data_IF_146819821994
#
_entry.id   IF_146819821994
#
_cell.length_a   1.000
_cell.length_b   1.000
_cell.length_c   1.000
_cell.angle_alpha   90.00
_cell.angle_beta   90.00
_cell.angle_gamma   90.00
#
_symmetry.space_group_name_H-M   'P 1'
#
loop_
_entity.id
_entity.type
_entity.pdbx_description
1 polymer ?
#
# COMPACT_ATOMS: atom_id res chain seq x y z
N UNK A 1 -21.54 -14.38 33.90
CA UNK A 1 -20.86 -15.69 32.51
C UNK A 1 -21.43 -14.18 31.65
N UNK A 2 -19.56 -14.22 30.80
CA UNK A 2 -19.71 -13.03 29.99
C UNK A 2 -19.55 -13.58 28.92
N UNK A 3 -20.34 -14.15 27.81
CA UNK A 3 -20.16 -14.51 26.56
C UNK A 3 -19.72 -13.04 25.46
N UNK A 4 -19.34 -12.88 25.34
CA UNK A 4 -19.20 -12.36 23.66
C UNK A 4 -19.83 -11.94 22.71
N UNK A 5 -19.89 -10.71 22.58
CA UNK A 5 -20.30 -9.44 22.12
C UNK A 5 -19.65 -8.81 21.05
N UNK A 6 -19.45 -9.03 19.65
CA UNK A 6 -19.04 -8.31 18.75
C UNK A 6 -17.30 -8.09 18.12
N UNK A 7 -16.87 -9.30 17.75
CA UNK A 7 -15.38 -8.72 17.37
C UNK A 7 -15.64 -9.26 15.96
N UNK A 8 -16.93 -9.59 15.54
CA UNK A 8 -16.60 -10.31 14.06
C UNK A 8 -17.52 -9.03 12.67
N UNK A 9 -17.56 -8.10 13.01
CA UNK A 9 -18.25 -6.90 12.14
C UNK A 9 -16.90 -6.41 11.45
N UNK A 10 -15.92 -6.63 12.01
CA UNK A 10 -15.18 -5.68 10.87
C UNK A 10 -14.69 -6.78 10.18
N UNK A 11 -15.08 -6.64 8.79
CA UNK A 11 -14.09 -7.30 7.46
C UNK A 11 -13.22 -7.16 7.75
N UNK A 12 -11.97 -8.54 7.23
CA UNK A 12 -10.41 -8.12 7.12
C UNK A 12 -10.60 -6.79 5.82
N UNK A 13 -9.19 -5.81 6.51
CA UNK A 13 -9.04 -4.16 5.60
C UNK A 13 -9.59 -3.19 6.72
N UNK A 14 -10.71 -3.68 7.65
CA UNK A 14 -10.61 -2.20 8.53
C UNK A 14 -9.91 -1.79 9.50
N UNK A 15 -8.74 -2.28 9.85
CA UNK A 15 -7.59 -2.37 10.98
C UNK A 15 -6.94 -1.13 10.66
N UNK A 16 -6.63 0.50 11.29
CA UNK A 16 -5.39 0.91 11.00
C UNK A 16 -3.88 0.22 11.53
N UNK A 17 -4.20 -0.52 11.83
CA UNK A 17 -2.69 -0.86 12.24
C UNK A 17 -2.14 -2.22 11.64
N UNK A 18 -3.03 -3.21 10.68
CA UNK A 18 -2.56 -3.88 9.58
C UNK A 18 -2.97 -2.95 8.35
N UNK A 19 -2.15 -3.98 7.34
CA UNK A 19 -2.14 -3.19 5.88
C UNK A 19 -3.31 -4.23 5.73
N UNK A 20 -4.56 -3.77 4.54
CA UNK A 20 -5.40 -4.23 3.87
C UNK A 20 -4.79 -5.45 2.77
N UNK A 21 -5.33 -6.73 3.34
CA UNK A 21 -5.05 -7.57 2.30
C UNK A 21 -5.77 -7.08 0.79
N UNK A 22 -5.24 -7.60 0.15
CA UNK A 22 -5.53 -7.43 -1.48
C UNK A 22 -6.36 -9.07 -2.11
N UNK A 23 -8.21 -8.50 -2.10
CA UNK A 23 -8.70 -9.86 -2.29
C UNK A 23 -8.70 -9.72 -3.72
N UNK A 24 -8.20 -8.99 -4.68
CA UNK A 24 -8.16 -8.94 -6.13
C UNK A 24 -9.12 -8.29 -6.44
N UNK A 25 -10.36 -7.68 -5.69
CA UNK A 25 -11.63 -7.27 -6.40
C UNK A 25 -10.95 -5.57 -5.92
N UNK A 26 -11.88 -4.53 -6.65
CA UNK A 26 -12.12 -3.30 -6.24
C UNK A 26 -10.46 -2.64 -6.01
N UNK A 27 -9.23 -2.73 -6.98
CA UNK A 27 -8.14 -1.69 -6.45
C UNK A 27 -8.53 -0.77 -6.81
N UNK A 28 -8.65 0.34 -7.01
CA UNK A 28 -8.89 2.00 -6.66
C UNK A 28 -8.82 1.78 -5.58
N UNK A 29 -10.18 1.26 -4.51
CA UNK A 29 -10.24 1.40 -2.74
C UNK A 29 -9.07 0.80 -2.59
N UNK A 30 -8.63 -0.31 -2.46
CA UNK A 30 -7.45 -1.15 -1.88
C UNK A 30 -5.93 -0.15 -2.02
N UNK A 31 -5.81 0.53 -3.36
CA UNK A 31 -4.69 1.36 -3.38
C UNK A 31 -4.23 2.32 -2.54
N UNK A 32 -5.84 3.14 -2.32
CA UNK A 32 -6.07 4.41 -1.91
C UNK A 32 -5.95 3.96 -0.51
N UNK A 33 -6.28 3.15 0.16
CA UNK A 33 -6.56 2.19 1.21
C UNK A 33 -4.81 1.82 1.62
N UNK A 34 -3.77 1.42 0.92
CA UNK A 34 -2.80 1.21 1.15
C UNK A 34 -1.86 2.62 1.23
N UNK A 35 -2.42 2.96 0.19
CA UNK A 35 -1.38 4.97 0.67
C UNK A 35 -1.51 5.68 1.71
N UNK A 36 -3.06 5.62 2.37
CA UNK A 36 -3.50 5.98 3.56
C UNK A 36 -2.24 5.04 4.90
N UNK A 37 -2.29 4.03 5.10
CA UNK A 37 -1.18 3.37 5.62
C UNK A 37 -0.17 3.68 5.88
N UNK A 38 0.54 3.12 4.46
CA UNK A 38 2.23 3.68 4.70
C UNK A 38 2.29 5.51 5.38
N UNK A 39 1.28 6.11 4.57
CA UNK A 39 1.54 7.55 5.28
C UNK A 39 1.45 8.02 6.64
N UNK A 40 0.73 7.05 6.86
CA UNK A 40 0.09 7.22 8.42
C UNK A 40 1.08 6.33 9.42
N UNK A 41 1.88 5.51 8.81
CA UNK A 41 3.03 4.67 9.74
C UNK A 41 4.11 5.09 9.45
N UNK A 42 4.73 5.60 8.47
CA UNK A 42 5.93 6.47 8.02
C UNK A 42 5.92 7.42 6.69
N UNK A 43 6.07 8.72 6.70
CA UNK A 43 5.95 9.21 5.66
C UNK A 43 7.23 9.22 4.84
N UNK A 44 8.36 8.79 5.22
CA UNK A 44 9.53 8.87 4.42
C UNK A 44 9.33 7.94 3.54
N UNK A 45 9.23 6.72 4.47
CA UNK A 45 9.07 5.43 3.54
C UNK A 45 8.00 5.62 2.43
N UNK A 46 6.49 6.25 2.88
CA UNK A 46 5.98 6.66 1.62
C UNK A 46 6.57 7.39 0.11
N UNK A 47 7.37 9.02 0.72
CA UNK A 47 7.56 9.29 -0.08
C UNK A 47 8.82 8.39 -1.31
N UNK A 48 10.07 7.51 -0.36
CA UNK A 48 10.79 6.77 -1.05
C UNK A 48 9.90 5.79 -1.92
N UNK A 49 8.84 4.85 -1.70
CA UNK A 49 7.59 4.67 -3.03
C UNK A 49 7.44 5.11 -3.78
N UNK A 50 6.95 6.57 -3.44
CA UNK A 50 6.12 7.14 -4.64
C UNK A 50 7.18 8.16 -5.77
N UNK A 51 8.04 8.33 -4.99
CA UNK A 51 9.90 9.05 -5.90
C UNK A 51 10.09 7.85 -6.40
N UNK A 52 10.37 6.97 -6.47
CA UNK A 52 10.82 5.83 -7.05
C UNK A 52 10.11 5.21 -8.20
N UNK A 53 8.36 5.43 -7.66
CA UNK A 53 7.63 4.89 -9.06
C UNK A 53 7.88 6.03 -10.09
N UNK A 54 7.26 7.31 -9.41
CA UNK A 54 7.66 8.23 -10.31
C UNK A 54 8.56 8.00 -11.25
N UNK A 55 9.66 7.97 -11.20
CA UNK A 55 10.81 7.56 -11.64
C UNK A 55 11.02 6.20 -12.39
N UNK A 56 10.46 6.15 -13.58
CA UNK A 56 10.36 4.66 -14.33
C UNK A 56 12.03 4.02 -13.89
N UNK A 57 12.12 3.14 -13.15
CA UNK A 57 13.35 2.37 -13.41
C UNK A 57 13.42 1.13 -14.08
N UNK A 58 14.45 0.91 -15.21
CA UNK A 58 14.15 -0.26 -15.42
C UNK A 58 15.41 -1.23 -14.46
N UNK A 59 15.35 -2.32 -13.93
CA UNK A 59 16.34 -3.26 -13.55
C UNK A 59 16.81 -4.02 -14.34
N UNK A 60 17.94 -3.65 -15.45
CA UNK A 60 18.73 -4.88 -16.12
C UNK A 60 20.16 -5.32 -15.08
N UNK A 61 19.93 -6.29 -15.03
CA UNK A 61 20.85 -7.24 -14.32
C UNK A 61 22.17 -6.47 -13.26
N UNK A 62 21.49 -6.14 -12.50
CA UNK A 62 21.83 -5.01 -10.54
C UNK A 62 22.22 -3.69 -10.92
N UNK A 63 21.83 -3.23 -12.61
CA UNK A 63 22.16 -2.09 -12.71
C UNK A 63 20.54 -1.61 -12.65
N UNK A 64 20.30 0.03 -11.98
CA UNK A 64 19.17 0.60 -12.00
C UNK A 64 19.35 1.89 -13.12
N UNK A 65 18.42 1.63 -14.20
CA UNK A 65 18.49 2.49 -14.91
C UNK A 65 17.51 3.81 -14.82
N UNK A 66 17.80 4.61 -15.01
CA UNK A 66 16.56 5.38 -15.17
C UNK A 66 16.04 5.86 -16.13
N UNK A 67 14.72 5.42 -16.68
CA UNK A 67 13.97 5.44 -17.86
C UNK A 67 13.41 6.81 -17.79
N UNK A 68 14.10 7.70 -18.60
CA UNK A 68 13.30 8.78 -19.36
C UNK A 68 11.96 8.50 -19.78
N UNK A 69 10.86 8.99 -19.13
CA UNK A 69 9.23 8.85 -20.01
C UNK A 69 10.18 9.89 -21.10
N UNK A 70 9.97 10.09 -22.53
CA UNK A 70 10.25 10.23 -23.92
C UNK A 70 8.74 10.24 -23.48
N UNK A 71 7.73 11.34 -23.88
CA UNK A 71 6.29 11.83 -24.37
C UNK A 71 5.88 11.28 -25.27
#
# INVERSE_FOLDING_TARGET
MASEQNFTILGEGHSTMRPSLFNGTNYSYWRTRMKLFIQANDYKVWRIITTRSSIPIKRVEGVVILKEENE
#
